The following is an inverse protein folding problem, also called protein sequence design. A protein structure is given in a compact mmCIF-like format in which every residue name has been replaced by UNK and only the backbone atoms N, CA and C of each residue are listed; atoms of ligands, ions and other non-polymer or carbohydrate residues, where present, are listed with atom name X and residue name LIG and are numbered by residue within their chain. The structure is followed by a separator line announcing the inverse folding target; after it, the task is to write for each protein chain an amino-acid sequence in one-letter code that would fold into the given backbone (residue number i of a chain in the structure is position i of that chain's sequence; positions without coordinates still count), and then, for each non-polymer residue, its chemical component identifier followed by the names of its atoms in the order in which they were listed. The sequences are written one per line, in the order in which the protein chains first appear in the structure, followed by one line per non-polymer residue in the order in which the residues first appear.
data_IF_635334046901
#
_entry.id   IF_635334046901
#
_cell.length_a   1.000
_cell.length_b   1.000
_cell.length_c   1.000
_cell.angle_alpha   90.00
_cell.angle_beta   90.00
_cell.angle_gamma   90.00
#
_symmetry.space_group_name_H-M   'P 1'
#
loop_
_entity.id
_entity.type
_entity.pdbx_description
1 polymer ?
#
# COMPACT_ATOMS: atom_id res chain seq x y z
N UNK A 1 -28.54 -1.80 10.59
CA UNK A 1 -28.72 -1.81 11.43
C UNK A 1 -28.00 -2.86 12.57
N UNK A 2 -27.44 -4.29 12.10
CA UNK A 2 -26.60 -5.12 13.09
C UNK A 2 -25.25 -4.77 12.89
N UNK A 3 -24.49 -3.82 12.10
CA UNK A 3 -22.97 -3.40 12.28
C UNK A 3 -23.13 -2.60 12.90
N UNK A 4 -23.46 -1.53 13.32
CA UNK A 4 -22.96 -0.51 15.02
C UNK A 4 -23.20 -0.92 15.99
N UNK A 5 -23.25 -2.27 16.16
CA UNK A 5 -23.25 -3.08 17.35
C UNK A 5 -22.22 -3.92 17.36
N UNK A 6 -21.40 -3.95 16.42
CA UNK A 6 -20.30 -5.10 16.25
C UNK A 6 -18.55 -4.36 16.54
N UNK A 7 -18.68 -5.13 17.71
CA UNK A 7 -17.46 -5.08 18.10
C UNK A 7 -16.09 -5.68 17.36
N UNK A 8 -15.42 -4.24 16.56
CA UNK A 8 -14.37 -4.91 15.24
C UNK A 8 -12.92 -5.41 15.89
N UNK A 9 -12.52 -4.46 17.18
CA UNK A 9 -11.24 -4.88 17.78
C UNK A 9 -11.16 -6.34 18.05
N UNK A 10 -13.35 -6.74 19.28
CA UNK A 10 -13.05 -7.64 19.41
C UNK A 10 -12.99 -9.25 18.35
N UNK A 11 -13.42 -8.71 17.24
CA UNK A 11 -13.28 -9.98 16.03
C UNK A 11 -12.46 -9.53 15.71
N UNK A 12 -11.21 -8.59 15.48
CA UNK A 12 -9.81 -8.74 15.06
C UNK A 12 -9.14 -10.18 16.53
N UNK A 13 -9.27 -9.78 17.90
CA UNK A 13 -8.93 -10.44 18.15
C UNK A 13 -9.19 -11.59 18.36
N UNK A 14 -10.11 -12.11 17.68
CA UNK A 14 -10.65 -13.38 17.44
C UNK A 14 -9.73 -14.04 16.27
N UNK A 15 -10.14 -13.32 15.16
CA UNK A 15 -9.72 -13.63 13.87
C UNK A 15 -7.80 -13.89 14.45
N UNK A 16 -7.02 -13.22 14.84
CA UNK A 16 -5.62 -13.85 15.11
C UNK A 16 -5.28 -14.64 16.22
N UNK A 17 -6.63 -15.16 17.35
CA UNK A 17 -6.27 -16.16 17.98
C UNK A 17 -6.79 -17.27 17.67
N UNK A 18 -7.84 -17.61 16.44
CA UNK A 18 -8.73 -18.51 15.72
C UNK A 18 -7.91 -19.55 14.72
N UNK A 19 -8.29 -20.81 14.65
CA UNK A 19 -7.38 -21.36 13.74
C UNK A 19 -7.81 -20.97 12.12
N UNK A 20 -6.90 -20.72 10.84
CA UNK A 20 -7.70 -20.14 9.78
C UNK A 20 -9.10 -20.50 9.01
N UNK A 21 -9.69 -21.48 9.70
CA UNK A 21 -10.64 -22.17 8.76
C UNK A 21 -11.74 -20.98 9.54
N UNK A 22 -11.88 -21.27 10.92
CA UNK A 22 -13.12 -20.29 11.63
C UNK A 22 -12.70 -18.89 11.61
N UNK A 23 -11.41 -18.16 11.41
CA UNK A 23 -10.88 -16.89 11.05
C UNK A 23 -11.84 -16.57 9.84
N UNK A 24 -11.86 -17.44 8.82
CA UNK A 24 -12.15 -17.49 7.21
C UNK A 24 -13.81 -17.40 7.22
N UNK A 25 -14.59 -18.76 8.14
CA UNK A 25 -16.13 -18.14 8.41
C UNK A 25 -16.37 -17.06 8.71
N UNK A 26 -15.85 -16.42 9.68
CA UNK A 26 -16.28 -15.02 10.59
C UNK A 26 -15.95 -13.85 9.47
N UNK A 27 -15.05 -13.85 8.69
CA UNK A 27 -14.63 -13.07 7.60
C UNK A 27 -15.95 -12.99 6.14
N UNK A 28 -16.20 -14.09 5.95
CA UNK A 28 -17.08 -14.85 4.91
C UNK A 28 -18.42 -14.25 5.35
N UNK A 29 -18.85 -14.39 6.64
CA UNK A 29 -20.05 -14.17 7.18
C UNK A 29 -20.12 -12.10 7.11
N UNK A 30 -19.03 -11.72 7.43
CA UNK A 30 -19.53 -10.20 8.00
C UNK A 30 -19.47 -9.50 6.30
N UNK A 31 -18.53 -10.20 5.15
CA UNK A 31 -18.55 -9.59 3.85
C UNK A 31 -19.77 -9.47 3.21
N UNK A 32 -20.64 -11.12 3.33
CA UNK A 32 -21.56 -11.22 2.66
C UNK A 32 -23.25 -10.43 3.50
N UNK A 33 -23.19 -9.54 4.62
CA UNK A 33 -23.40 -9.17 5.19
C UNK A 33 -23.61 -7.46 4.65
N UNK A 34 -22.42 -7.52 4.62
CA UNK A 34 -22.05 -5.61 3.94
C UNK A 34 -20.77 -5.17 3.49
N UNK A 35 -20.44 -6.03 2.69
CA UNK A 35 -18.39 -5.96 2.14
C UNK A 35 -18.03 -4.32 2.42
N UNK A 36 -18.84 -3.33 2.14
CA UNK A 36 -18.60 -1.73 2.21
C UNK A 36 -18.29 -1.72 3.56
N UNK A 37 -18.94 -1.87 4.51
CA UNK A 37 -18.95 -1.27 5.83
C UNK A 37 -17.91 -2.11 6.45
N UNK A 38 -18.05 -3.26 6.55
CA UNK A 38 -17.01 -4.38 6.96
C UNK A 38 -14.89 -4.15 6.43
N UNK A 39 -15.41 -3.37 5.55
CA UNK A 39 -13.55 -3.22 5.05
C UNK A 39 -13.62 -1.52 5.77
N UNK A 40 -14.24 -1.18 5.36
CA UNK A 40 -14.41 0.81 6.14
C UNK A 40 -13.90 0.33 7.31
N UNK A 41 -14.33 -0.72 8.32
CA UNK A 41 -14.06 -1.27 9.81
C UNK A 41 -13.04 -1.58 9.43
N UNK A 42 -12.60 -2.38 9.01
CA UNK A 42 -11.04 -2.73 9.12
C UNK A 42 -10.10 -1.65 9.11
N UNK A 43 -10.35 -0.70 7.87
CA UNK A 43 -9.56 0.11 7.30
C UNK A 43 -9.53 1.26 9.01
N UNK A 44 -10.34 1.75 9.77
CA UNK A 44 -10.54 2.20 10.98
C UNK A 44 -9.81 1.47 11.80
N UNK A 45 -9.81 0.34 12.49
CA UNK A 45 -8.96 -0.68 13.26
C UNK A 45 -7.52 -0.71 12.75
N UNK A 46 -7.12 -0.47 11.36
CA UNK A 46 -5.83 -0.68 11.17
C UNK A 46 -5.16 0.53 11.16
N UNK A 47 -5.79 2.09 11.59
CA UNK A 47 -5.15 3.08 11.77
C UNK A 47 -5.32 3.66 12.88
N UNK A 48 -5.94 2.76 13.62
CA UNK A 48 -6.49 3.15 14.99
C UNK A 48 -4.90 3.46 16.40
N UNK A 49 -4.77 3.56 17.06
CA UNK A 49 -3.68 3.87 17.92
C UNK A 49 -3.42 3.23 18.87
N UNK A 50 -5.09 2.84 19.42
CA UNK A 50 -5.14 2.13 20.72
C UNK A 50 -5.54 0.68 20.43
N UNK A 51 -5.58 -0.35 19.04
CA UNK A 51 -5.39 -1.94 18.52
C UNK A 51 -4.29 -2.15 18.68
N UNK A 52 -3.89 -3.25 19.34
CA UNK A 52 -1.99 -3.97 19.63
C UNK A 52 -1.78 -4.40 17.79
N UNK A 53 -0.78 -3.97 17.88
CA UNK A 53 0.17 -4.19 15.94
C UNK A 53 -0.67 -5.25 15.50
N UNK A 54 -0.68 -6.85 15.66
CA UNK A 54 -0.98 -7.97 15.43
C UNK A 54 -2.45 -8.06 14.79
N UNK A 55 -3.64 -7.05 15.54
CA UNK A 55 -5.09 -6.94 14.92
C UNK A 55 -4.65 -5.99 13.96
N UNK A 56 -3.98 -4.86 14.05
CA UNK A 56 -3.73 -3.93 13.14
C UNK A 56 -3.30 -4.69 11.30
N UNK A 57 -2.09 -5.68 12.01
CA UNK A 57 -1.91 -6.46 10.58
C UNK A 57 -2.59 -7.18 10.15
N UNK A 58 -3.71 -7.61 11.04
CA UNK A 58 -5.03 -9.04 10.20
C UNK A 58 -5.92 -7.79 9.41
N UNK A 59 -5.84 -6.91 10.32
CA UNK A 59 -6.55 -5.79 9.30
C UNK A 59 -6.51 -5.43 8.43
N UNK A 60 -5.13 -5.10 7.78
CA UNK A 60 -4.56 -4.96 7.03
C UNK A 60 -4.76 -5.79 5.88
N UNK A 61 -4.61 -7.27 6.46
CA UNK A 61 -4.34 -8.42 5.60
C UNK A 61 -5.79 -8.92 5.29
N UNK A 62 -7.21 -8.41 6.01
CA UNK A 62 -8.39 -8.79 5.56
C UNK A 62 -8.67 -7.73 4.23
N UNK A 63 -8.20 -6.26 4.51
CA UNK A 63 -8.40 -5.79 3.46
C UNK A 63 -8.01 -6.07 2.36
N UNK A 64 -6.96 -6.25 1.78
CA UNK A 64 -5.90 -6.69 0.91
C UNK A 64 -6.51 -8.34 0.43
N UNK A 65 -6.78 -9.53 0.95
CA UNK A 65 -7.26 -10.50 0.41
C UNK A 65 -8.89 -10.42 0.25
N UNK A 66 -9.69 -9.33 0.21
CA UNK A 66 -10.76 -8.56 -0.39
C UNK A 66 -10.50 -8.38 -1.96
N UNK A 67 -9.49 -7.57 -2.44
CA UNK A 67 -9.24 -7.24 -3.33
C UNK A 67 -8.29 -7.84 -4.41
N UNK A 68 -7.19 -8.85 -3.35
CA UNK A 68 -6.19 -9.29 -4.77
C UNK A 68 -6.19 -10.73 -3.82
N UNK A 69 -6.40 -12.03 -4.68
CA UNK A 69 -6.41 -13.43 -4.70
C UNK A 69 -5.44 -14.03 -4.56
N UNK A 70 -5.08 -15.26 -4.42
CA UNK A 70 -4.05 -16.04 -4.81
C UNK A 70 -3.24 -16.20 -6.20
N UNK A 71 -4.79 -16.05 -6.96
CA UNK A 71 -4.31 -16.12 -8.53
C UNK A 71 -4.81 -15.06 -9.02
N UNK A 72 -4.24 -15.07 -10.56
CA UNK A 72 -4.74 -14.06 -11.29
C UNK A 72 -6.67 -13.86 -11.46
N UNK A 73 -7.00 -14.81 -11.53
CA UNK A 73 -8.64 -15.33 -11.80
C UNK A 73 -9.04 -15.06 -10.14
N UNK A 74 -8.82 -15.28 -9.35
CA UNK A 74 -9.36 -14.77 -7.69
C UNK A 74 -9.26 -13.34 -7.43
N UNK A 75 -8.31 -12.62 -7.95
CA UNK A 75 -8.17 -11.73 -7.71
C UNK A 75 -9.14 -10.95 -8.89
N UNK A 76 -9.62 -11.21 -10.03
CA UNK A 76 -10.03 -10.95 -11.00
C UNK A 76 -12.00 -10.81 -10.01
N UNK A 77 -12.22 -11.76 -9.53
CA UNK A 77 -13.43 -11.95 -8.91
C UNK A 77 -13.74 -11.29 -7.50
N UNK A 78 -12.17 -11.04 -6.96
CA UNK A 78 -12.33 -10.30 -5.65
C UNK A 78 -12.42 -8.59 -6.29
N UNK A 79 -11.71 -8.17 -6.69
CA UNK A 79 -12.01 -7.08 -7.68
C UNK A 79 -13.38 -6.60 -8.15
N UNK A 80 -14.05 -7.54 -8.94
CA UNK A 80 -15.65 -7.15 -8.89
C UNK A 80 -16.52 -6.94 -7.90
N UNK A 81 -16.00 -7.92 -6.33
CA UNK A 81 -16.78 -7.63 -5.54
C UNK A 81 -16.29 -6.16 -4.89
N UNK A 82 -15.39 -5.85 -5.05
CA UNK A 82 -15.08 -4.17 -4.75
C UNK A 82 -15.49 -3.60 -5.48
N UNK A 83 -15.42 -3.39 -7.01
CA UNK A 83 -16.16 -2.52 -7.60
C UNK A 83 -17.80 -2.64 -7.33
N UNK A 84 -18.14 -4.00 -6.04
CA UNK A 84 -19.83 -3.29 -6.51
C UNK A 84 -20.01 -2.51 -5.01
N UNK A 85 -19.11 -2.26 -4.46
CA UNK A 85 -18.94 -1.15 -3.13
C UNK A 85 -19.35 0.67 -3.78
N UNK A 86 -20.28 0.89 -3.45
CA UNK A 86 -20.35 2.54 -3.87
C UNK A 86 -18.71 3.21 -3.97
N UNK A 87 -18.78 3.86 -5.29
CA UNK A 87 -17.41 4.75 -4.97
C UNK A 87 -17.48 5.66 -4.09
N UNK A 88 -18.01 6.11 -3.47
CA UNK A 88 -17.72 7.46 -2.31
C UNK A 88 -17.37 6.38 -1.08
N UNK A 89 -17.64 5.22 -0.72
CA UNK A 89 -17.31 4.33 0.37
C UNK A 89 -16.29 3.98 -0.23
N UNK A 90 -15.50 3.33 -1.12
CA UNK A 90 -14.19 3.25 -1.23
C UNK A 90 -13.01 3.90 -1.01
N UNK A 91 -13.64 5.78 -1.91
CA UNK A 91 -12.70 6.93 -1.42
C UNK A 91 -12.54 6.58 0.56
N UNK A 92 -13.58 6.26 0.96
CA UNK A 92 -13.07 6.85 2.56
C UNK A 92 -12.45 5.51 3.13
N UNK A 93 -12.80 4.22 2.59
CA UNK A 93 -11.68 3.07 2.85
C UNK A 93 -9.96 3.70 2.28
N UNK A 94 -10.30 4.23 1.06
CA UNK A 94 -9.05 4.32 0.72
C UNK A 94 -8.23 5.64 1.09
N UNK A 95 -8.79 6.81 1.70
CA UNK A 95 -8.40 7.66 2.00
C UNK A 95 -7.63 7.20 3.58
N UNK A 96 -8.27 6.51 4.72
CA UNK A 96 -7.77 5.58 5.69
C UNK A 96 -6.31 4.62 5.30
N UNK A 97 -6.78 4.45 4.31
CA UNK A 97 -4.89 3.27 3.74
C UNK A 97 -3.91 4.62 3.70
N UNK A 98 -4.47 5.38 3.12
CA UNK A 98 -3.30 6.59 2.97
C UNK A 98 -3.16 7.13 4.08
N UNK A 99 -3.81 7.38 4.79
CA UNK A 99 -3.27 7.63 6.47
C UNK A 99 -2.60 6.55 7.27
N UNK A 100 -2.69 5.80 6.53
CA UNK A 100 -2.27 4.45 7.62
C UNK A 100 -0.36 4.33 7.35
N UNK A 101 -0.44 5.16 6.33
CA UNK A 101 1.45 5.69 5.79
C UNK A 101 1.66 6.70 6.52
N UNK A 102 1.15 7.41 7.60
CA UNK A 102 1.88 7.97 8.47
C UNK A 102 1.68 7.44 9.90
N UNK A 103 1.24 6.40 10.39
CA UNK A 103 1.41 5.56 11.64
C UNK A 103 2.70 6.05 11.94
N UNK A 104 3.20 6.23 13.71
CA UNK A 104 4.07 6.02 14.00
C UNK A 104 4.80 4.61 13.97
N UNK A 105 3.86 3.80 14.56
CA UNK A 105 4.22 2.52 14.68
C UNK A 105 4.60 1.39 13.41
N UNK A 106 5.96 0.89 13.20
CA UNK A 106 6.45 0.59 11.71
C UNK A 106 5.71 -0.72 10.91
N UNK A 107 5.23 -1.60 12.18
CA UNK A 107 4.32 -2.84 11.83
C UNK A 107 3.15 -2.14 11.07
N UNK A 108 2.41 -1.91 12.05
CA UNK A 108 1.09 -1.56 11.07
C UNK A 108 1.23 -0.40 9.94
N UNK A 109 2.41 0.57 9.85
CA UNK A 109 2.36 1.57 8.98
C UNK A 109 3.13 0.42 7.67
N UNK A 110 3.76 -0.14 7.99
CA UNK A 110 4.18 -1.53 7.12
C UNK A 110 3.30 -2.46 5.80
N UNK A 111 2.17 -2.70 6.84
CA UNK A 111 0.86 -3.49 6.14
C UNK A 111 0.36 -2.43 5.53
N UNK A 112 0.26 -0.92 5.67
CA UNK A 112 -0.73 -0.30 5.22
C UNK A 112 -0.22 0.05 4.29
N UNK A 113 1.34 0.22 3.87
CA UNK A 113 1.87 0.26 2.91
C UNK A 113 1.78 -0.58 1.76
N UNK A 114 1.86 -1.94 2.00
CA UNK A 114 1.38 -3.31 1.62
C UNK A 114 -0.10 -2.99 0.47
N UNK A 115 -0.87 -2.36 1.62
CA UNK A 115 -2.35 -2.40 1.17
C UNK A 115 -2.63 -1.59 0.12
N UNK A 116 -1.57 -0.46 0.25
CA UNK A 116 -1.79 0.76 -0.42
C UNK A 116 -1.39 0.78 -2.06
N UNK A 117 -0.12 -0.14 -1.78
CA UNK A 117 0.33 -0.59 -3.32
C UNK A 117 -0.27 -1.66 -3.94
N UNK A 118 -0.65 -2.57 -3.46
CA UNK A 118 -1.58 -3.44 -4.20
C UNK A 118 -2.61 -3.58 -4.64
N UNK A 119 -3.58 -2.56 -3.67
CA UNK A 119 -4.93 -2.16 -3.94
C UNK A 119 -4.76 -0.92 -5.45
N UNK A 120 -3.75 -0.05 -4.94
CA UNK A 120 -2.99 1.01 -5.57
C UNK A 120 -3.02 0.33 -7.27
N UNK A 121 -2.03 -0.46 -7.49
CA UNK A 121 -1.80 -1.23 -8.44
C UNK A 121 -3.12 -1.91 -9.41
N UNK A 122 -4.37 -2.37 -8.86
CA UNK A 122 -4.92 -2.87 -9.16
C UNK A 122 -5.96 -2.18 -9.35
N UNK A 123 -6.18 -0.85 -8.80
CA UNK A 123 -6.96 0.17 -9.13
C UNK A 123 -6.73 1.20 -10.58
N UNK A 124 -5.04 0.86 -10.47
CA UNK A 124 -4.66 2.07 -11.73
C UNK A 124 -4.72 1.77 -13.15
N UNK A 125 -4.85 0.16 -11.97
CA UNK A 125 -4.87 -0.99 -13.79
C UNK A 125 -5.89 -0.92 -14.54
N UNK A 126 -7.44 -0.48 -13.89
CA UNK A 126 -8.54 -0.73 -13.75
C UNK A 126 -9.00 0.96 -14.51
N UNK A 127 -8.08 1.76 -14.51
CA UNK A 127 -8.45 3.65 -14.60
C UNK A 127 -8.87 4.23 -13.38
N UNK A 128 -9.09 3.07 -12.80
CA UNK A 128 -9.11 4.15 -10.81
C UNK A 128 -8.37 4.84 -9.90
N UNK A 129 -8.94 5.17 -9.11
CA UNK A 129 -7.94 5.78 -8.17
C UNK A 129 -6.80 6.88 -8.66
N UNK A 130 -7.05 7.20 -9.86
CA UNK A 130 -6.12 8.01 -10.55
C UNK A 130 -5.12 9.12 -10.24
N UNK A 131 -5.83 9.66 -8.44
CA UNK A 131 -4.64 10.72 -7.74
C UNK A 131 -4.08 9.61 -7.04
N UNK A 132 -4.09 8.77 -7.27
CA UNK A 132 -2.56 7.60 -5.99
C UNK A 132 -1.64 8.89 -6.00
N UNK A 133 -1.37 8.64 -7.64
CA UNK A 133 0.24 8.85 -7.77
C UNK A 133 0.82 10.11 -7.53
N UNK A 134 -0.47 11.46 -7.53
CA UNK A 134 -0.02 12.11 -7.04
C UNK A 134 0.35 12.55 -5.94
N UNK A 135 -1.16 11.90 -4.57
CA UNK A 135 -0.65 12.01 -3.35
C UNK A 135 0.67 11.26 -2.62
N UNK A 136 0.98 10.25 -3.67
CA UNK A 136 2.15 9.92 -3.07
C UNK A 136 3.49 10.31 -3.26
N UNK A 137 3.33 11.23 -4.39
CA UNK A 137 4.76 11.98 -4.48
C UNK A 137 4.72 13.61 -3.90
N UNK A 138 3.43 13.91 -3.74
CA UNK A 138 3.16 15.22 -2.64
C UNK A 138 3.46 14.35 -1.19
N UNK A 139 3.48 13.08 -0.46
CA UNK A 139 3.94 12.89 0.43
C UNK A 139 5.64 12.46 0.30
N UNK A 140 5.87 12.67 -0.61
CA UNK A 140 7.14 12.57 -0.75
C UNK A 140 8.41 13.80 -0.50
N UNK A 141 7.35 15.03 -1.44
CA UNK A 141 7.82 16.59 -1.10
C UNK A 141 8.00 16.96 0.14
N UNK A 142 6.64 16.72 0.78
CA UNK A 142 6.49 17.09 2.06
C UNK A 142 6.61 16.60 3.36
N UNK A 143 6.58 15.62 3.59
CA UNK A 143 6.02 14.34 4.66
C UNK A 143 7.75 14.43 5.28
N UNK A 144 6.59 14.29 6.41
CA UNK A 144 8.41 13.64 7.04
C UNK A 144 8.73 12.20 6.89
N UNK A 145 10.01 12.37 8.07
CA UNK A 145 10.54 10.70 7.33
C UNK A 145 9.80 9.94 7.45
N UNK A 146 9.03 9.45 8.51
CA UNK A 146 8.45 8.62 8.72
C UNK A 146 6.99 8.30 7.83
N UNK A 147 6.68 9.08 6.91
CA UNK A 147 5.30 9.87 5.79
C UNK A 147 6.12 8.94 4.21
N UNK A 148 7.61 9.77 4.75
CA UNK A 148 8.51 9.39 3.17
C UNK A 148 8.90 7.83 3.45
N UNK A 149 8.72 6.82 4.77
CA UNK A 149 9.44 5.79 4.67
C UNK A 149 7.84 5.03 4.15
N UNK A 150 7.08 5.11 4.73
CA UNK A 150 5.68 4.39 4.27
C UNK A 150 5.44 4.61 2.93
N UNK A 151 5.30 6.12 2.22
CA UNK A 151 5.02 5.98 1.00
C UNK A 151 6.12 5.63 -0.08
N UNK A 152 7.42 5.41 0.17
CA UNK A 152 8.21 4.86 -0.55
C UNK A 152 7.96 3.19 -0.46
N UNK A 153 7.56 2.38 0.80
CA UNK A 153 7.33 1.32 0.44
C UNK A 153 6.13 0.83 -0.22
N UNK A 154 4.98 1.69 -0.13
CA UNK A 154 4.14 2.15 -0.87
C UNK A 154 4.23 2.10 -2.49
N UNK A 155 5.33 2.68 -2.90
CA UNK A 155 5.12 3.09 -4.26
C UNK A 155 5.80 1.96 -4.63
N UNK A 156 7.13 1.36 -3.44
CA UNK A 156 7.80 -0.10 -4.12
C UNK A 156 6.68 -1.35 -4.67
N UNK A 157 5.58 -1.51 -3.48
CA UNK A 157 5.17 -2.44 -3.57
C UNK A 157 4.17 -2.36 -5.11
N UNK A 158 3.25 -1.20 -5.54
CA UNK A 158 2.92 -0.58 -6.38
C UNK A 158 3.53 -0.98 -7.50
N UNK A 159 4.74 -0.62 -7.93
CA UNK A 159 5.63 -0.73 -8.67
C UNK A 159 6.04 -1.96 -9.18
N UNK A 160 6.37 -3.12 -8.36
CA UNK A 160 6.21 -4.19 -8.24
C UNK A 160 5.21 -4.78 -8.96
N UNK A 161 3.74 -4.47 -8.86
CA UNK A 161 2.63 -5.51 -8.96
C UNK A 161 1.66 -5.16 -10.27
N UNK A 162 2.19 -3.92 -10.63
CA UNK A 162 1.67 -2.87 -11.66
C UNK A 162 1.89 -3.10 -13.25
N UNK A 163 1.29 -3.55 -13.72
CA UNK A 163 1.92 -4.16 -15.70
C UNK A 163 2.69 -3.00 -15.44
N UNK A 164 3.94 -3.36 -16.65
CA UNK A 164 3.92 -2.43 -17.46
C UNK A 164 3.04 -1.33 -18.39
N UNK A 165 3.68 0.15 -18.67
CA UNK A 165 2.74 0.76 -19.68
C UNK A 165 1.62 1.61 -18.96
N UNK A 166 1.02 1.03 -18.03
CA UNK A 166 0.34 1.53 -16.88
C UNK A 166 0.59 2.72 -16.66
N UNK A 167 1.92 2.99 -15.93
CA UNK A 167 2.59 3.97 -15.44
C UNK A 167 3.40 5.07 -15.92
N UNK A 168 3.69 4.69 -17.46
CA UNK A 168 4.67 5.48 -18.46
C UNK A 168 4.46 6.58 -18.47
N UNK A 169 3.27 7.26 -18.38
CA UNK A 169 2.96 9.01 -18.22
C UNK A 169 3.47 9.39 -17.10
N UNK A 170 3.70 8.57 -16.02
CA UNK A 170 4.02 8.95 -14.78
C UNK A 170 5.05 8.64 -14.21
N UNK A 171 5.96 7.52 -14.95
CA UNK A 171 7.48 7.18 -14.79
C UNK A 171 8.14 8.19 -13.50
N UNK A 172 8.52 8.88 -14.75
CA UNK A 172 9.61 10.35 -14.20
C UNK A 172 8.78 11.13 -12.84
N UNK A 173 7.97 11.16 -12.81
CA UNK A 173 7.14 11.85 -10.86
C UNK A 173 7.61 10.72 -9.87
N UNK A 174 7.40 9.45 -10.55
CA UNK A 174 7.62 8.24 -9.41
C UNK A 174 9.01 7.97 -9.64
N UNK A 175 9.76 8.24 -10.02
CA UNK A 175 11.20 8.27 -9.99
C UNK A 175 12.34 8.91 -9.35
N UNK A 176 11.60 10.16 -9.85
CA UNK A 176 12.09 11.03 -9.05
C UNK A 176 11.91 11.54 -7.77
N UNK A 177 10.64 10.82 -7.14
CA UNK A 177 9.85 10.53 -5.84
C UNK A 177 10.76 9.21 -4.99
N UNK A 178 10.77 8.47 -5.95
CA UNK A 178 11.50 7.08 -5.22
C UNK A 178 13.21 7.78 -4.84
N UNK A 179 14.06 8.41 -5.96
CA UNK A 179 15.38 9.15 -5.77
C UNK A 179 15.82 10.07 -4.80
N UNK A 180 14.61 11.48 -4.66
CA UNK A 180 14.33 12.01 -3.31
C UNK A 180 14.40 11.47 -2.32
N UNK A 181 14.25 10.37 -2.24
CA UNK A 181 14.45 9.50 -1.23
C UNK A 181 15.73 8.98 -0.25
N UNK A 182 16.68 9.30 -1.39
CA UNK A 182 18.06 8.97 -0.84
C UNK A 182 18.91 9.91 -0.54
N UNK A 183 18.39 11.29 -0.71
CA UNK A 183 19.09 12.56 -0.54
C UNK A 183 19.72 12.65 1.28
N UNK A 184 20.90 13.45 0.86
CA UNK A 184 21.56 13.21 2.07
C UNK A 184 21.11 14.35 3.09
N UNK A 185 21.12 13.57 4.55
CA UNK A 185 20.32 14.26 6.00
C UNK A 185 18.59 13.66 6.04
N UNK A 186 18.67 12.24 5.42
CA UNK A 186 17.10 12.01 5.35
C UNK A 186 17.96 10.60 6.45
N UNK A 187 16.73 10.31 7.08
CA UNK A 187 16.97 8.85 8.17
C UNK A 187 17.27 7.55 6.99
N UNK A 188 17.88 6.59 7.74
CA UNK A 188 18.72 5.17 6.97
C UNK A 188 17.52 4.55 6.19
N UNK A 189 16.86 4.64 7.85
CA UNK A 189 15.11 3.72 6.89
C UNK A 189 14.29 3.91 5.59
N UNK A 190 14.74 5.63 5.40
CA UNK A 190 13.92 6.53 4.08
C UNK A 190 14.86 5.98 3.32
N UNK A 191 16.26 5.92 3.37
CA UNK A 191 17.18 5.53 2.09
C UNK A 191 17.12 3.95 1.93
N UNK A 192 16.70 3.40 3.06
CA UNK A 192 16.42 1.63 2.47
C UNK A 192 15.26 1.20 2.02
N UNK A 193 13.94 2.35 2.22
CA UNK A 193 12.93 1.97 1.42
C UNK A 193 13.28 2.41 0.27
N UNK A 194 13.75 3.78 -0.33
CA UNK A 194 13.89 4.42 -1.67
C UNK A 194 15.31 3.05 -2.48
N UNK A 195 15.98 2.43 -1.61
CA UNK A 195 16.50 1.62 -2.81
C UNK A 195 16.03 0.45 -2.65
N UNK A 196 14.93 -0.22 -2.08
CA UNK A 196 14.25 -1.27 -2.11
C UNK A 196 12.91 -1.20 -3.21
N UNK A 197 12.12 0.53 -3.24
CA UNK A 197 11.04 0.62 -3.60
C UNK A 197 11.65 0.97 -5.42
N UNK A 198 12.79 0.90 -5.45
CA UNK A 198 13.81 1.40 -6.82
C UNK A 198 13.90 -0.09 -7.55
N UNK A 199 14.20 -0.62 -6.67
CA UNK A 199 14.12 -2.52 -7.22
C UNK A 199 12.89 -3.02 -8.11
N UNK A 200 11.69 -2.41 -7.21
CA UNK A 200 10.46 -2.59 -7.96
C UNK A 200 9.94 -2.04 -8.65
N UNK A 201 10.65 -0.36 -8.91
CA UNK A 201 10.33 0.21 -10.08
C UNK A 201 11.63 -0.13 -11.37
N UNK A 202 12.25 -1.01 -11.50
CA UNK A 202 13.15 -1.10 -12.70
C UNK A 202 12.48 -2.13 -13.45
N UNK A 203 11.02 -2.71 -13.41
CA UNK A 203 9.76 -3.52 -14.49
C UNK A 203 9.80 -2.44 -15.20
N UNK A 204 9.70 -1.40 -14.77
CA UNK A 204 8.74 -0.06 -15.98
C UNK A 204 9.91 1.00 -16.26
N UNK A 205 10.74 0.95 -15.55
CA UNK A 205 11.87 2.20 -16.06
C UNK A 205 12.64 2.26 -16.79
N UNK A 206 12.63 0.97 -17.44
CA UNK A 206 13.67 0.38 -18.77
C UNK A 206 13.91 1.31 -20.19
N UNK A 207 12.73 2.31 -20.33
CA UNK A 207 12.67 3.30 -21.17
C UNK A 207 14.04 5.21 -20.64
N UNK A 208 13.95 5.27 -18.99
CA UNK A 208 14.85 5.70 -18.25
C UNK A 208 16.33 5.46 -18.53
N UNK A 209 16.76 3.98 -18.27
CA UNK A 209 17.79 3.52 -19.35
C UNK A 209 18.34 3.83 -20.51
N UNK A 210 17.72 4.20 -21.13
CA UNK A 210 17.98 4.34 -22.58
C UNK A 210 18.40 5.87 -22.22
N UNK A 211 18.10 6.87 -22.02
CA UNK A 211 18.49 7.83 -21.64
C UNK A 211 19.71 8.19 -20.57
N UNK A 212 20.95 8.75 -21.27
CA UNK A 212 22.43 8.72 -20.37
C UNK A 212 22.14 9.24 -18.93
N UNK A 213 21.69 10.46 -19.36
CA UNK A 213 21.71 11.46 -18.02
C UNK A 213 20.75 10.45 -16.69
N UNK A 214 19.37 10.08 -17.24
CA UNK A 214 19.17 9.05 -16.29
C UNK A 214 19.44 7.88 -15.75
N UNK A 215 19.68 7.22 -16.62
CA UNK A 215 21.01 5.98 -16.25
C UNK A 215 21.88 6.32 -15.75
N UNK A 216 22.71 7.12 -15.81
CA UNK A 216 24.12 7.47 -14.91
C UNK A 216 23.39 7.92 -13.63
N UNK A 217 22.52 8.97 -13.84
CA UNK A 217 22.09 9.17 -12.11
C UNK A 217 21.60 7.81 -11.46
N UNK A 218 20.54 7.25 -12.06
CA UNK A 218 20.18 6.45 -11.41
C UNK A 218 21.06 5.26 -10.62
N UNK A 219 22.18 4.69 -11.75
CA UNK A 219 23.67 4.08 -11.09
C UNK A 219 24.11 4.59 -10.32
N UNK A 220 24.74 6.14 -10.32
CA UNK A 220 25.51 7.09 -9.13
C UNK A 220 24.64 6.85 -7.97
N UNK A 221 23.20 6.73 -8.10
CA UNK A 221 22.10 6.73 -6.67
C UNK A 221 22.89 5.30 -6.02
N UNK A 222 22.57 4.04 -6.88
CA UNK A 222 22.82 2.43 -6.21
C UNK A 222 24.14 2.56 -5.81
N UNK A 223 25.17 2.97 -6.53
CA UNK A 223 26.19 2.91 -6.32
C UNK A 223 26.81 3.60 -5.22
N UNK A 224 26.41 4.93 -4.87
CA UNK A 224 26.57 5.51 -3.65
C UNK A 224 26.29 4.66 -2.54
N UNK A 225 24.87 4.42 -2.49
CA UNK A 225 24.05 3.68 -1.12
C UNK A 225 24.45 2.27 -0.83
N UNK A 226 25.31 1.89 -1.96
CA UNK A 226 26.47 1.15 -1.48
C UNK A 226 27.20 1.07 -0.94
N UNK A 227 27.87 1.97 -0.98
CA UNK A 227 29.08 2.74 -0.38
C UNK A 227 29.02 2.94 0.59
N UNK A 228 27.76 3.57 0.93
CA UNK A 228 27.32 4.20 2.33
C UNK A 228 27.40 2.93 3.85
N UNK A 229 28.40 2.99 4.75
CA UNK A 229 28.68 2.41 5.74
C UNK A 229 28.28 2.18 6.52
N UNK A 230 26.44 2.14 6.34
CA UNK A 230 25.33 1.94 7.39
C UNK A 230 25.01 0.58 6.82
#
# INVERSE_FOLDING_TARGET
RVMSATNFPLILSQLVSQSPHEAFAVIEKLRKENLGMFLFEMANQMVAENIPSNQRQMAALVIKNSVVGPSPQATDELYKLWLSIPSQQRDLIKQLLIQGLSLSNFEARSSASQVVGQIGARELYHGQWTDLIGILVGNMATGSPVVKEGTLNALGVLCEEIPTGILEAKSNEILTAIISGTTSGLPIEVHRAAIKALLGALSFVGHHFEQQVHRDYIMNVIVSSAKSAD
#
